data_IF_519606920059
#
_entry.id   IF_519606920059
#
_cell.length_a   1.000
_cell.length_b   1.000
_cell.length_c   1.000
_cell.angle_alpha   90.00
_cell.angle_beta   90.00
_cell.angle_gamma   90.00
#
_symmetry.space_group_name_H-M   'P 1'
#
loop_
_entity.id
_entity.type
_entity.pdbx_description
1 polymer ?
#
# COMPACT_ATOMS: atom_id res chain seq x y z
N UNK A 1 25.35 -10.44 -6.13
CA UNK A 1 24.36 -10.31 -6.68
C UNK A 1 23.71 -9.51 -6.50
N UNK A 2 23.37 -9.41 -6.33
CA UNK A 2 22.84 -8.74 -6.45
C UNK A 2 21.99 -7.74 -5.84
N UNK A 3 21.91 -7.11 -5.61
CA UNK A 3 21.65 -5.94 -5.35
C UNK A 3 20.25 -5.62 -5.18
N UNK A 4 19.55 -5.63 -4.48
CA UNK A 4 18.58 -4.91 -4.52
C UNK A 4 18.31 -3.44 -5.09
N UNK A 5 17.48 -3.21 -5.74
CA UNK A 5 17.46 -2.40 -5.90
C UNK A 5 15.72 -2.29 -5.56
N UNK A 6 15.87 -1.13 -5.31
CA UNK A 6 14.88 -0.33 -5.14
C UNK A 6 13.78 0.37 -6.06
N UNK A 7 13.79 -0.42 -6.76
CA UNK A 7 12.97 -0.01 -8.12
C UNK A 7 11.53 0.71 -7.72
N UNK A 8 11.28 1.64 -7.98
CA UNK A 8 9.91 2.41 -8.33
C UNK A 8 8.99 1.57 -9.37
N UNK A 9 9.53 1.06 -10.25
CA UNK A 9 8.67 0.71 -11.42
C UNK A 9 8.32 -0.92 -10.68
N UNK A 10 8.85 -1.61 -10.18
CA UNK A 10 8.60 -2.72 -9.83
C UNK A 10 7.12 -2.44 -8.43
N UNK A 11 7.61 -1.33 -8.12
CA UNK A 11 6.42 -1.15 -6.72
C UNK A 11 5.33 -0.80 -7.68
N UNK A 12 5.33 -0.20 -8.84
CA UNK A 12 4.38 0.42 -9.39
C UNK A 12 3.46 -0.74 -10.18
N UNK A 13 4.43 -1.76 -10.59
CA UNK A 13 3.70 -2.64 -11.05
C UNK A 13 2.98 -3.48 -9.86
N UNK A 14 3.58 -3.60 -8.95
CA UNK A 14 2.82 -4.30 -7.94
C UNK A 14 1.43 -3.61 -7.24
N UNK A 15 1.75 -2.68 -7.00
CA UNK A 15 0.70 -1.57 -6.86
C UNK A 15 -0.43 -1.81 -7.54
N UNK A 16 -0.05 -1.94 -9.17
CA UNK A 16 -1.17 -1.82 -10.52
C UNK A 16 -2.02 -2.96 -10.12
N UNK A 17 -0.90 -4.19 -10.21
CA UNK A 17 -1.76 -5.15 -10.04
C UNK A 17 -2.73 -5.77 -8.55
N UNK A 18 -2.45 -5.16 -7.38
CA UNK A 18 -3.44 -5.04 -6.35
C UNK A 18 -4.60 -4.26 -6.42
N UNK A 19 -4.56 -3.34 -7.30
CA UNK A 19 -6.00 -2.40 -7.55
C UNK A 19 -6.67 -3.35 -7.87
N UNK A 20 -8.20 -2.97 -7.16
CA UNK A 20 -9.29 -3.38 -7.48
C UNK A 20 -9.30 -4.57 -6.34
N UNK A 21 -8.81 -5.62 -5.63
CA UNK A 21 -8.95 -5.98 -4.60
C UNK A 21 -8.68 -5.86 -3.03
N UNK A 22 -9.60 -6.52 -2.45
CA UNK A 22 -9.26 -6.21 -0.78
C UNK A 22 -7.77 -6.40 -0.27
N UNK A 23 -7.47 -5.56 0.27
CA UNK A 23 -6.50 -5.51 0.72
C UNK A 23 -6.35 -5.19 2.53
N UNK A 24 -5.45 -5.40 3.10
CA UNK A 24 -4.71 -5.54 4.53
C UNK A 24 -4.10 -4.20 4.28
N UNK A 25 -4.42 -3.36 4.72
CA UNK A 25 -2.78 -2.42 4.86
C UNK A 25 -2.56 -1.85 6.13
N UNK A 26 -0.92 -2.20 6.48
CA UNK A 26 -0.39 -1.93 7.60
C UNK A 26 0.32 -0.73 7.32
N UNK A 27 0.10 0.12 8.13
CA UNK A 27 0.60 1.29 8.26
C UNK A 27 1.28 1.78 9.56
N UNK A 28 2.62 1.90 9.10
CA UNK A 28 3.85 2.23 10.41
C UNK A 28 3.80 3.81 10.75
N UNK A 29 3.06 4.02 11.71
CA UNK A 29 3.27 5.41 12.08
C UNK A 29 4.65 5.68 12.70
N UNK A 30 5.75 5.19 13.30
CA UNK A 30 6.53 5.40 14.32
C UNK A 30 6.62 4.57 14.98
N UNK A 31 7.87 4.67 15.98
CA UNK A 31 7.92 3.47 16.43
C UNK A 31 6.82 2.65 17.39
N UNK A 32 6.21 1.83 17.20
CA UNK A 32 5.53 1.13 18.30
C UNK A 32 4.02 1.65 17.59
N UNK A 33 3.68 2.45 16.66
CA UNK A 33 2.70 2.68 16.20
C UNK A 33 2.36 2.43 15.39
N UNK A 34 1.88 1.25 14.70
CA UNK A 34 1.18 0.39 13.73
C UNK A 34 -0.07 0.27 13.70
N UNK A 35 -0.96 0.33 12.83
CA UNK A 35 -2.37 0.79 12.37
C UNK A 35 -2.67 -0.18 11.41
N UNK A 36 -3.80 -0.76 11.26
CA UNK A 36 -4.36 -1.91 9.89
C UNK A 36 -5.50 -1.50 9.58
N UNK A 37 -5.26 -1.38 8.35
CA UNK A 37 -7.22 -1.04 7.98
C UNK A 37 -7.23 -2.00 6.64
N UNK A 38 -8.72 -2.02 6.24
CA UNK A 38 -8.97 -2.76 5.04
C UNK A 38 -9.63 -2.16 4.11
N UNK A 39 -9.16 -2.27 2.92
CA UNK A 39 -9.49 -1.42 1.84
C UNK A 39 -8.74 -1.82 0.73
N UNK A 40 -8.71 -0.90 -0.26
CA UNK A 40 -8.42 -1.39 -1.50
C UNK A 40 -7.74 -0.55 -2.23
N UNK A 41 -6.94 -0.83 -3.49
CA UNK A 41 -6.61 0.52 -4.00
C UNK A 41 -7.17 1.18 -5.06
N UNK A 42 -7.66 2.58 -4.80
CA UNK A 42 -8.49 3.21 -6.10
C UNK A 42 -7.95 3.69 -7.40
N UNK A 43 -6.93 4.61 -6.83
CA UNK A 43 -6.08 5.16 -7.84
C UNK A 43 -4.72 4.56 -7.69
N UNK A 44 -4.35 5.01 -8.93
CA UNK A 44 -3.00 4.76 -9.33
C UNK A 44 -1.96 5.81 -9.89
N UNK A 45 -0.85 6.69 -9.60
CA UNK A 45 -0.62 8.09 -10.29
C UNK A 45 0.95 7.53 -10.12
N UNK A 46 1.73 8.02 -10.90
CA UNK A 46 2.92 7.87 -11.26
C UNK A 46 3.90 8.46 -9.76
N UNK A 47 3.26 8.90 -9.53
CA UNK A 47 4.28 9.24 -7.93
C UNK A 47 3.73 8.28 -6.61
N UNK A 48 2.48 8.72 -6.57
CA UNK A 48 1.24 8.43 -5.44
C UNK A 48 0.02 7.74 -6.07
N UNK A 49 -0.42 6.86 -4.72
CA UNK A 49 -1.53 6.02 -5.37
C UNK A 49 -2.32 6.02 -3.92
N UNK A 50 -3.67 6.21 -4.16
CA UNK A 50 -4.55 6.07 -3.50
C UNK A 50 -5.17 4.57 -3.05
N UNK A 51 -5.28 4.71 -1.57
CA UNK A 51 -6.30 3.94 -1.14
C UNK A 51 -7.38 4.33 -0.36
N UNK A 52 -8.07 3.70 -0.88
CA UNK A 52 -9.91 3.57 -0.34
C UNK A 52 -9.79 2.62 0.98
N UNK A 53 -10.22 3.23 2.16
CA UNK A 53 -10.10 3.01 3.32
C UNK A 53 -11.73 2.02 4.10
N UNK A 54 -12.06 1.22 4.11
CA UNK A 54 -13.50 0.84 4.17
C UNK A 54 -14.10 1.03 5.35
N UNK A 55 -12.94 1.12 6.68
CA UNK A 55 -13.81 0.85 8.33
C UNK A 55 -13.40 2.33 8.71
N UNK A 56 -12.77 3.31 7.74
CA UNK A 56 -12.82 4.60 8.62
C UNK A 56 -13.90 6.09 8.23
N UNK A 57 -13.60 6.54 8.84
CA UNK A 57 -14.15 8.41 8.61
C UNK A 57 -13.10 8.37 7.70
N UNK A 58 -12.09 8.37 7.03
CA UNK A 58 -11.44 8.87 5.89
C UNK A 58 -11.23 8.13 4.97
N UNK A 59 -12.23 8.44 4.22
CA UNK A 59 -12.73 7.51 2.78
C UNK A 59 -11.33 7.09 2.30
N UNK A 60 -10.17 7.77 2.03
CA UNK A 60 -9.05 7.50 1.00
C UNK A 60 -7.79 7.81 1.82
N UNK A 61 -6.61 7.34 1.60
CA UNK A 61 -5.66 7.73 1.71
C UNK A 61 -4.41 7.65 0.92
N UNK A 62 -3.77 8.59 0.82
CA UNK A 62 -2.74 8.62 -0.07
C UNK A 62 -1.56 8.60 0.48
N UNK A 63 -0.79 7.26 -0.34
CA UNK A 63 0.53 6.92 -0.08
C UNK A 63 1.83 7.12 -1.36
N UNK A 64 2.99 7.39 -0.97
CA UNK A 64 3.52 7.29 -1.89
C UNK A 64 4.53 5.94 -2.11
N UNK A 65 4.70 5.69 -3.15
CA UNK A 65 5.92 4.12 -3.67
C UNK A 65 6.87 4.33 -2.45
N UNK A 66 7.80 5.47 -2.17
CA UNK A 66 8.31 5.89 -1.47
C UNK A 66 8.25 4.89 -0.31
N UNK A 67 7.13 5.21 0.59
CA UNK A 67 6.51 4.52 1.56
C UNK A 67 6.86 3.29 1.62
N UNK A 68 6.23 2.53 0.35
CA UNK A 68 6.23 0.90 0.48
C UNK A 68 7.88 0.57 0.63
N UNK A 69 8.82 1.03 -0.26
CA UNK A 69 10.11 0.84 -0.31
C UNK A 69 10.67 1.05 0.95
N UNK A 70 10.16 1.72 1.78
CA UNK A 70 11.02 2.24 2.85
C UNK A 70 9.84 0.95 4.47
N UNK A 71 8.99 0.69 3.78
CA UNK A 71 8.32 -0.80 5.07
C UNK A 71 7.45 -0.04 5.69
N UNK A 72 7.24 1.31 5.88
CA UNK A 72 6.16 2.03 6.04
C UNK A 72 4.58 1.99 5.66
N UNK A 73 4.37 1.26 4.28
CA UNK A 73 3.06 0.78 4.28
C UNK A 73 3.27 -0.78 3.64
N UNK A 74 2.57 -1.32 4.16
CA UNK A 74 2.32 -2.51 3.67
C UNK A 74 1.29 -3.11 3.44
N UNK A 75 0.92 -4.01 2.18
CA UNK A 75 -0.17 -4.73 1.77
C UNK A 75 -0.58 -6.17 1.55
N UNK A 76 -1.88 -6.50 2.19
CA UNK A 76 -1.31 -8.00 1.84
C UNK A 76 -2.87 -8.35 1.37
N UNK A 77 -3.11 -9.25 0.50
CA UNK A 77 -4.00 -9.44 0.04
C UNK A 77 -5.12 -10.77 0.77
N UNK A 78 -6.12 -9.94 0.98
CA UNK A 78 -7.16 -10.69 1.66
C UNK A 78 -7.27 -11.81 0.85
N UNK A 79 -7.36 -12.95 1.29
CA UNK A 79 -7.99 -13.88 0.40
C UNK A 79 -9.37 -14.27 0.81
N UNK A 80 -9.77 -14.74 0.12
CA UNK A 80 -11.60 -15.36 0.84
C UNK A 80 -11.68 -16.84 0.16
N UNK A 81 -11.70 -17.60 0.58
CA UNK A 81 -11.41 -18.80 0.98
C UNK A 81 -12.97 -19.59 0.33
#
# INVERSE_FOLDING_TARGET
MKRKVCNLDVIKEKIKELKGKDLKIRLNKGRNKIQFFNGKIDEVYSSVFVVQIYDSFFDRLSCTYQDVLCGDVKFKVLERS
#
